data_IF_534049858311
#
_entry.id   IF_534049858311
#
_cell.length_a   1.000
_cell.length_b   1.000
_cell.length_c   1.000
_cell.angle_alpha   90.00
_cell.angle_beta   90.00
_cell.angle_gamma   90.00
#
_symmetry.space_group_name_H-M   'P 1'
#
loop_
_entity.id
_entity.type
_entity.pdbx_description
1 polymer ?
#
# COMPACT_ATOMS: atom_id res chain seq x y z
N UNK A 1 -2.88 1.31 -0.19
CA UNK A 1 -2.75 2.33 1.12
C UNK A 1 -3.50 2.08 1.88
N UNK A 2 -3.86 2.18 3.37
CA UNK A 2 -4.57 2.01 4.45
C UNK A 2 -5.83 2.20 4.55
N UNK A 3 -7.20 2.22 4.66
CA UNK A 3 -8.71 2.29 4.43
C UNK A 3 -9.18 1.93 5.13
N UNK A 4 -9.14 1.23 7.30
CA UNK A 4 -10.17 0.26 7.55
C UNK A 4 -10.36 -0.64 7.28
N UNK A 5 -8.96 -1.31 6.88
CA UNK A 5 -9.39 -3.12 6.30
C UNK A 5 -8.64 -3.61 6.90
N UNK A 6 -8.57 -3.59 8.13
CA UNK A 6 -7.79 -4.40 9.19
C UNK A 6 -7.70 -6.25 8.94
N UNK A 7 -8.96 -6.66 8.61
CA UNK A 7 -8.89 -7.99 7.67
C UNK A 7 -7.99 -8.33 6.95
N UNK A 8 -7.96 -7.19 5.86
CA UNK A 8 -7.06 -7.58 4.21
C UNK A 8 -6.18 -7.22 4.91
N UNK A 9 -5.47 -6.41 5.81
CA UNK A 9 -4.56 -5.95 6.42
C UNK A 9 -3.95 -6.77 7.03
N UNK A 10 -4.58 -7.69 7.84
CA UNK A 10 -3.92 -9.03 8.64
C UNK A 10 -4.19 -10.28 7.81
N UNK A 11 -4.55 -10.41 6.90
CA UNK A 11 -4.18 -11.33 6.00
C UNK A 11 -3.28 -11.36 4.83
N UNK A 12 -2.98 -9.88 4.55
CA UNK A 12 -1.81 -9.68 3.49
C UNK A 12 -0.14 -9.73 4.69
N UNK A 13 -0.37 -9.42 5.78
CA UNK A 13 0.67 -9.52 6.62
C UNK A 13 1.44 -11.17 7.30
N UNK A 14 0.06 -11.73 7.44
CA UNK A 14 0.45 -13.07 7.96
C UNK A 14 0.44 -14.18 6.27
N UNK A 15 0.34 -13.79 5.48
CA UNK A 15 0.55 -14.20 4.07
C UNK A 15 1.86 -14.23 3.55
N UNK A 16 2.25 -12.57 4.09
CA UNK A 16 3.86 -12.90 3.61
C UNK A 16 4.40 -12.04 4.88
N UNK A 17 4.50 -13.10 6.29
CA UNK A 17 5.38 -12.56 7.08
C UNK A 17 6.99 -12.85 6.50
N UNK A 18 7.10 -14.43 6.42
CA UNK A 18 8.30 -15.54 5.87
C UNK A 18 8.94 -14.59 4.82
N UNK A 19 8.25 -14.09 3.67
CA UNK A 19 9.08 -13.28 2.17
C UNK A 19 9.37 -12.16 2.47
N UNK A 20 8.58 -11.27 3.36
CA UNK A 20 9.30 -9.78 3.10
C UNK A 20 9.91 -9.11 4.59
N UNK A 21 10.59 -8.26 4.50
CA UNK A 21 11.57 -8.25 5.77
C UNK A 21 10.68 -6.70 6.29
N UNK A 22 9.60 -5.64 5.49
CA UNK A 22 9.57 -4.52 5.79
C UNK A 22 8.33 -4.73 5.33
N UNK A 23 7.14 -3.96 6.22
CA UNK A 23 6.08 -3.36 5.50
C UNK A 23 5.73 -2.20 5.81
N UNK A 24 5.73 -1.29 4.63
CA UNK A 24 5.21 0.19 4.49
C UNK A 24 4.21 0.40 4.51
N UNK A 25 3.48 0.50 5.79
CA UNK A 25 1.78 1.08 5.55
C UNK A 25 1.90 2.37 5.63
N UNK A 26 1.15 3.38 4.68
CA UNK A 26 0.80 4.63 4.43
C UNK A 26 -0.46 4.99 4.27
N UNK A 27 -0.82 5.75 5.20
CA UNK A 27 -2.34 6.52 5.91
C UNK A 27 -2.33 7.89 5.61
N UNK A 28 -3.45 8.74 5.10
CA UNK A 28 -3.21 10.27 5.37
C UNK A 28 -4.09 11.04 6.19
N UNK A 29 -4.03 12.33 6.52
CA UNK A 29 -4.79 12.73 7.37
C UNK A 29 -5.76 13.25 6.17
N UNK A 30 -6.40 13.48 4.77
CA UNK A 30 -7.25 13.73 4.02
C UNK A 30 -7.55 12.89 3.54
N UNK A 31 -8.83 12.49 3.15
CA UNK A 31 -9.90 11.55 1.92
C UNK A 31 -9.12 12.24 0.50
N UNK A 32 -9.35 11.22 -0.65
CA UNK A 32 -9.10 11.36 -1.97
C UNK A 32 -10.01 12.83 -2.41
N UNK A 33 -11.03 13.12 -1.63
CA UNK A 33 -11.85 14.36 -1.57
C UNK A 33 -11.33 15.83 -1.29
N UNK A 34 -10.20 15.66 -0.67
CA UNK A 34 -9.91 16.28 0.23
C UNK A 34 -9.85 16.86 1.28
N UNK A 35 -11.35 16.26 2.34
CA UNK A 35 -11.94 16.34 3.29
C UNK A 35 -10.49 15.71 4.34
N UNK A 36 -10.79 16.39 5.69
CA UNK A 36 -10.07 15.53 6.90
C UNK A 36 -10.31 14.32 7.27
N UNK A 37 -9.65 13.47 7.37
CA UNK A 37 -10.43 11.94 8.01
C UNK A 37 -9.24 11.27 9.07
N UNK A 38 -9.60 11.16 10.10
CA UNK A 38 -8.95 10.74 11.53
C UNK A 38 -8.17 9.02 10.47
N UNK A 39 -6.93 9.46 11.82
CA UNK A 39 -6.18 8.08 10.91
C UNK A 39 -7.00 7.14 12.27
N UNK A 40 -6.68 5.72 11.37
CA UNK A 40 -7.16 4.73 11.60
C UNK A 40 -6.53 3.44 11.89
N UNK A 41 -5.01 3.55 11.28
CA UNK A 41 -4.54 2.26 11.16
C UNK A 41 -3.90 2.19 13.23
N UNK A 42 -3.61 1.37 13.98
CA UNK A 42 -3.66 1.06 15.24
C UNK A 42 -2.80 -0.14 15.15
N UNK A 43 -1.09 0.14 15.61
CA UNK A 43 -0.08 -0.94 15.53
C UNK A 43 -0.32 -2.20 16.83
N UNK A 44 -1.34 -1.75 17.70
CA UNK A 44 -1.51 -2.81 18.56
C UNK A 44 -2.32 -3.74 18.01
N UNK A 45 -3.33 -3.53 17.01
CA UNK A 45 -3.81 -4.93 15.91
C UNK A 45 -3.01 -5.80 15.56
N UNK A 46 -1.73 -5.02 15.00
CA UNK A 46 -0.49 -6.37 14.40
C UNK A 46 0.63 -6.29 15.25
N UNK A 47 0.02 -6.78 16.72
CA UNK A 47 1.73 -6.94 17.54
C UNK A 47 3.34 -7.79 16.71
N UNK A 48 1.90 -8.69 16.39
CA UNK A 48 3.04 -9.64 15.78
C UNK A 48 4.16 -9.66 14.79
N UNK A 49 4.05 -8.46 13.92
CA UNK A 49 4.91 -7.78 13.26
C UNK A 49 4.91 -6.24 12.93
N UNK A 50 5.19 -5.92 14.47
CA UNK A 50 5.43 -4.77 14.73
C UNK A 50 6.56 -4.64 14.73
N UNK A 51 7.52 -5.25 14.27
CA UNK A 51 9.15 -4.57 14.25
C UNK A 51 9.61 -4.84 12.73
N UNK A 52 8.45 -5.26 11.71
CA UNK A 52 8.13 -5.49 10.35
C UNK A 52 7.24 -4.23 9.90
N UNK A 53 7.02 -3.43 10.71
CA UNK A 53 6.13 -2.53 10.29
C UNK A 53 6.29 -1.34 10.29
N UNK A 54 6.67 -0.57 9.32
CA UNK A 54 6.89 1.08 9.07
C UNK A 54 5.71 1.46 8.50
N UNK A 55 4.79 2.41 9.61
CA UNK A 55 3.84 3.26 9.61
C UNK A 55 4.27 4.78 9.06
N UNK A 56 3.85 5.34 7.88
CA UNK A 56 4.24 6.81 7.34
C UNK A 56 2.54 7.22 7.59
N UNK A 57 2.18 8.45 8.19
CA UNK A 57 1.56 9.02 8.08
C UNK A 57 1.57 10.62 6.79
N UNK A 58 0.59 10.92 6.06
CA UNK A 58 0.64 12.02 4.88
C UNK A 58 -0.11 12.81 5.65
N UNK A 59 0.46 13.68 5.96
CA UNK A 59 -0.34 15.21 6.05
C UNK A 59 0.07 16.32 5.17
N UNK A 60 1.05 15.76 4.23
CA UNK A 60 0.84 16.94 3.34
C UNK A 60 0.70 16.85 2.10
N UNK A 61 -1.16 16.18 1.92
CA UNK A 61 -1.73 16.11 1.01
C UNK A 61 -2.05 17.76 0.29
N UNK A 62 -2.21 17.87 -1.37
CA UNK A 62 -2.34 18.96 -1.69
C UNK A 62 -3.90 19.33 -1.34
N UNK A 63 -4.59 20.31 -0.76
CA UNK A 63 -5.73 20.72 -0.81
C UNK A 63 -6.52 21.47 -1.63
N UNK A 64 -5.55 22.12 -2.71
CA UNK A 64 -6.04 23.06 -3.90
C UNK A 64 -5.49 21.54 -5.14
N UNK A 65 -6.44 21.44 -5.55
CA UNK A 65 -5.99 20.01 -7.31
C UNK A 65 -6.79 20.83 -8.10
N UNK A 66 -5.80 20.63 -9.30
CA UNK A 66 -6.04 20.92 -10.91
C UNK A 66 -6.55 20.16 -11.64
N UNK A 67 -7.01 19.36 -12.85
CA UNK A 67 -6.84 18.19 -13.52
C UNK A 67 -5.85 18.25 -14.41
N UNK A 68 -4.52 17.83 -14.25
CA UNK A 68 -3.64 17.59 -15.30
C UNK A 68 -3.99 17.43 -16.57
N UNK A 69 -4.79 16.36 -16.66
CA UNK A 69 -5.32 15.88 -18.49
C UNK A 69 -6.44 16.42 -18.36
N UNK A 70 -7.03 15.91 -19.72
CA UNK A 70 -8.53 16.43 -20.08
C UNK A 70 -9.48 14.68 -19.77
N UNK A 71 -10.12 15.47 -19.07
CA UNK A 71 -10.98 13.87 -18.69
C UNK A 71 -10.39 13.14 -17.35
N UNK A 72 -9.43 13.43 -16.69
CA UNK A 72 -9.01 13.71 -15.31
C UNK A 72 -9.32 13.84 -14.06
N UNK A 73 -10.23 13.29 -13.25
CA UNK A 73 -10.65 13.31 -11.86
C UNK A 73 -9.60 14.74 -11.24
N UNK A 74 -9.91 15.98 -10.97
CA UNK A 74 -8.70 16.94 -9.77
C UNK A 74 -8.22 15.73 -8.73
N UNK A 75 -8.85 14.67 -8.37
CA UNK A 75 -8.40 14.10 -7.10
C UNK A 75 -7.66 12.58 -7.47
N UNK A 76 -7.63 12.58 -8.62
CA UNK A 76 -5.88 12.04 -8.71
C UNK A 76 -4.93 12.31 -8.13
N UNK A 77 -4.77 13.69 -8.82
CA UNK A 77 -3.18 14.48 -8.36
C UNK A 77 -3.09 13.81 -6.45
N UNK A 78 -4.44 13.86 -6.00
CA UNK A 78 -4.05 12.94 -4.26
C UNK A 78 -4.03 12.22 -4.06
N UNK A 79 -4.69 10.87 -4.78
CA UNK A 79 -3.94 9.74 -4.84
C UNK A 79 -2.29 9.32 -5.30
N UNK A 80 -2.11 9.91 -5.90
CA UNK A 80 -1.10 9.65 -6.91
C UNK A 80 0.41 10.54 -5.78
N UNK A 81 0.33 11.53 -4.87
CA UNK A 81 0.63 11.92 -4.07
C UNK A 81 0.67 11.22 -3.23
N UNK A 82 -0.17 10.34 -2.83
CA UNK A 82 -0.15 9.29 -1.26
C UNK A 82 0.31 8.24 -1.88
N UNK A 83 0.19 7.67 -2.92
CA UNK A 83 1.25 6.34 -3.60
C UNK A 83 2.65 6.90 -4.20
N UNK A 84 3.11 7.87 -4.14
CA UNK A 84 4.41 8.52 -4.13
C UNK A 84 4.65 8.76 -2.94
N UNK A 85 4.36 9.30 -1.64
CA UNK A 85 4.83 9.32 -0.37
C UNK A 85 5.32 8.12 -0.12
N UNK A 86 4.90 6.85 -0.66
CA UNK A 86 5.26 5.85 -0.65
C UNK A 86 6.92 5.57 -0.16
N UNK A 87 7.61 6.15 -0.99
CA UNK A 87 9.19 6.41 -1.36
C UNK A 87 10.19 7.12 0.15
N UNK A 88 9.05 7.80 0.64
CA UNK A 88 9.30 8.38 2.57
C UNK A 88 9.68 6.75 3.10
N UNK A 89 8.92 5.67 2.84
CA UNK A 89 9.36 4.32 3.24
C UNK A 89 10.43 3.77 3.00
N UNK A 90 11.68 4.02 1.78
CA UNK A 90 12.48 3.33 1.25
C UNK A 90 13.82 3.39 1.85
N UNK A 91 13.69 3.64 3.25
CA UNK A 91 14.69 3.52 4.25
C UNK A 91 15.77 2.46 3.92
N UNK A 92 17.15 2.39 3.76
CA UNK A 92 18.09 1.37 3.78
C UNK A 92 17.91 0.24 2.90
N UNK A 93 17.46 0.45 1.67
CA UNK A 93 17.19 -0.03 0.45
C UNK A 93 18.60 -0.44 0.17
N UNK A 94 19.20 -1.59 -0.24
CA UNK A 94 20.35 -2.13 -1.31
C UNK A 94 19.87 -2.32 -2.48
N UNK A 95 20.81 -1.99 -3.44
CA UNK A 95 20.40 -1.84 -4.87
C UNK A 95 19.66 -3.55 -5.50
N UNK A 96 19.73 -4.12 -4.86
CA UNK A 96 19.06 -5.96 -5.23
C UNK A 96 17.87 -5.64 -4.55
N UNK A 97 17.33 -5.03 -3.71
CA UNK A 97 15.85 -4.97 -3.14
C UNK A 97 14.89 -4.63 -3.91
N UNK A 98 13.81 -5.76 -3.37
CA UNK A 98 12.73 -5.61 -4.61
C UNK A 98 11.72 -4.55 -3.83
N UNK A 99 11.35 -4.12 -4.25
CA UNK A 99 9.80 -3.33 -3.85
C UNK A 99 9.03 -3.54 -4.62
N UNK A 100 7.93 -4.02 -3.72
CA UNK A 100 6.64 -4.07 -4.33
C UNK A 100 5.49 -3.19 -3.42
N UNK A 101 4.47 -2.55 -4.44
CA UNK A 101 3.37 -1.41 -4.58
C UNK A 101 2.05 -2.00 -5.37
N UNK A 102 1.69 -2.44 -4.20
CA UNK A 102 0.25 -2.94 -4.91
C UNK A 102 -1.36 -2.52 -3.37
N UNK A 103 -2.03 -2.23 -3.76
CA UNK A 103 -3.18 -1.97 -3.16
C UNK A 103 -3.40 -3.28 -2.17
N UNK A 104 -4.24 -3.02 -1.33
CA UNK A 104 -4.30 -3.50 -0.23
C UNK A 104 -4.45 -5.24 -0.27
N UNK A 105 -5.87 -5.89 -0.88
CA UNK A 105 -6.47 -6.52 -1.24
C UNK A 105 -5.84 -7.61 -2.41
N UNK A 106 -4.90 -7.17 -3.13
CA UNK A 106 -3.57 -7.33 -3.89
C UNK A 106 -2.73 -7.85 -3.34
N UNK A 107 -3.18 -9.27 -2.70
CA UNK A 107 -1.70 -10.12 -1.86
C UNK A 107 -0.96 -10.90 -3.02
N UNK A 108 0.19 -10.58 -3.00
CA UNK A 108 0.84 -11.26 -3.99
C UNK A 108 0.87 -12.29 -3.28
N UNK A 109 1.17 -13.33 -4.84
CA UNK A 109 1.98 -14.63 -4.31
C UNK A 109 3.28 -14.87 -3.71
N UNK A 110 3.40 -15.42 -2.16
CA UNK A 110 4.96 -15.18 -2.05
C UNK A 110 6.01 -16.27 -3.31
N UNK A 111 5.02 -17.16 -3.90
CA UNK A 111 6.15 -18.54 -4.32
C UNK A 111 6.71 -17.86 -5.48
N UNK A 112 6.44 -16.80 -6.07
CA UNK A 112 6.04 -16.33 -7.73
C UNK A 112 7.55 -14.96 -7.38
N UNK A 113 7.73 -14.41 -6.40
CA UNK A 113 8.63 -13.67 -5.95
C UNK A 113 10.61 -14.26 -6.92
N UNK A 114 10.37 -15.57 -6.41
CA UNK A 114 12.03 -15.95 -6.98
C UNK A 114 11.60 -15.67 -8.56
N UNK A 115 10.84 -15.78 -9.33
CA UNK A 115 10.31 -15.49 -10.93
C UNK A 115 10.79 -14.44 -11.26
N UNK A 116 10.66 -12.96 -10.50
CA UNK A 116 11.54 -11.99 -10.87
C UNK A 116 13.00 -11.84 -11.39
N UNK A 117 13.15 -11.61 -12.47
CA UNK A 117 15.16 -11.33 -12.50
C UNK A 117 15.22 -9.64 -12.22
N UNK A 118 16.37 -9.14 -11.26
CA UNK A 118 16.63 -8.04 -10.78
C UNK A 118 17.41 -7.20 -12.29
N UNK A 119 17.46 -7.94 -13.27
CA UNK A 119 18.04 -7.31 -14.67
C UNK A 119 16.27 -6.34 -15.25
N UNK A 120 15.87 -6.77 -14.86
CA UNK A 120 14.64 -6.53 -15.75
C UNK A 120 13.98 -4.77 -14.85
N UNK A 121 14.76 -4.72 -14.04
CA UNK A 121 14.65 -2.91 -13.39
C UNK A 121 13.08 -3.51 -12.97
N UNK A 122 11.83 -3.32 -13.58
CA UNK A 122 10.55 -3.30 -13.10
C UNK A 122 9.86 -4.94 -13.83
N UNK A 123 8.55 -4.72 -13.19
CA UNK A 123 7.66 -6.33 -13.70
C UNK A 123 6.15 -5.82 -13.22
N UNK A 124 5.03 -6.17 -13.84
CA UNK A 124 3.97 -6.21 -13.31
C UNK A 124 3.61 -7.64 -13.19
N UNK A 125 2.84 -7.35 -11.59
CA UNK A 125 2.82 -9.13 -10.83
C UNK A 125 1.28 -9.66 -11.42
N UNK A 126 1.19 -10.14 -12.08
CA UNK A 126 -0.03 -10.97 -12.49
C UNK A 126 -0.48 -12.00 -11.67
N UNK A 127 -1.68 -11.88 -11.09
CA UNK A 127 -2.28 -12.77 -10.26
C UNK A 127 -3.84 -12.52 -10.63
N UNK A 128 -4.32 -13.68 -9.85
CA UNK A 128 -5.88 -14.07 -10.45
C UNK A 128 -6.46 -13.12 -9.89
N UNK A 129 -7.82 -12.78 -9.76
CA UNK A 129 -8.66 -12.33 -8.80
C UNK A 129 -9.83 -13.17 -8.20
N UNK A 130 -9.97 -12.73 -6.92
CA UNK A 130 -10.98 -13.49 -6.67
C UNK A 130 -11.72 -12.51 -5.61
N UNK A 131 -13.20 -12.90 -5.86
CA UNK A 131 -14.02 -12.09 -4.91
C UNK A 131 -14.70 -13.36 -4.04
N UNK A 132 -14.47 -13.05 -2.57
CA UNK A 132 -15.02 -13.18 -1.21
C UNK A 132 -16.60 -12.35 -1.50
N UNK A 133 -17.51 -13.07 -1.59
CA UNK A 133 -18.42 -12.90 -0.68
C UNK A 133 -18.80 -13.33 0.22
N UNK A 134 -19.45 -12.40 2.16
CA UNK A 134 -19.84 -13.34 2.87
C UNK A 134 -20.64 -12.95 3.51
N UNK A 135 -21.57 -13.93 4.18
CA UNK A 135 -23.11 -13.39 4.52
C UNK A 135 -24.05 -12.87 3.43
N UNK A 136 -23.92 -12.98 2.33
CA UNK A 136 -25.35 -12.90 1.37
C UNK A 136 -26.81 -13.06 2.10
N UNK A 137 -27.48 -12.44 1.71
CA UNK A 137 -28.85 -12.34 2.51
C UNK A 137 -29.61 -12.25 1.02
#
# INVERSE_FOLDING_TARGET
>A
MYFDEDVMLDLRLHTLDEYVDTFVIAEATRDHAGNEKKLNFDHKNFLKFKDKIKYLVIDDLPTNVKSVKKNWAPNHLRDQHQRNSLAKGFENCDENDLIMISDIDEIPNPFKFSEFKIENGYACFMQKIFHLKLNLL
#
